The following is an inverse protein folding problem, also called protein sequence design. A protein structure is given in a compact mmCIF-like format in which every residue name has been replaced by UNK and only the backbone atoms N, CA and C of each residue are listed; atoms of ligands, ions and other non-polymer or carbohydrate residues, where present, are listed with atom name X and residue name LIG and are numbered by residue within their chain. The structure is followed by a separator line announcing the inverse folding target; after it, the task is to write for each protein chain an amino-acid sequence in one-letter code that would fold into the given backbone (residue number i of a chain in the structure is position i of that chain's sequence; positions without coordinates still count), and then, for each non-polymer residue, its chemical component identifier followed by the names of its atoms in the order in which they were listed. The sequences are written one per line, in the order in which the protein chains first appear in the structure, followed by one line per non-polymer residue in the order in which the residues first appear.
data_IF_274445609765
#
_entry.id   IF_274445609765
#
_cell.length_a   1.000
_cell.length_b   1.000
_cell.length_c   1.000
_cell.angle_alpha   90.00
_cell.angle_beta   90.00
_cell.angle_gamma   90.00
#
_symmetry.space_group_name_H-M   'P 1'
#
loop_
_entity.id
_entity.type
_entity.pdbx_description
1 polymer ?
#
# COMPACT_ATOMS: atom_id res chain seq x y z
N UNK A 1 4.88 -8.20 -19.03
CA UNK A 1 4.12 -7.28 -18.14
C UNK A 1 4.39 -7.99 -17.04
N UNK A 2 5.33 -6.96 -15.80
CA UNK A 2 5.27 -7.58 -14.05
C UNK A 2 4.12 -6.78 -13.16
N UNK A 3 3.62 -8.00 -13.05
CA UNK A 3 2.81 -7.76 -11.77
C UNK A 3 2.95 -7.96 -10.07
N UNK A 4 2.99 -7.32 -9.28
CA UNK A 4 2.96 -7.64 -8.01
C UNK A 4 1.15 -7.56 -7.37
N UNK A 5 2.15 -8.15 -5.95
CA UNK A 5 0.66 -8.25 -4.59
C UNK A 5 0.70 -6.79 -4.28
N UNK A 6 -0.44 -6.80 -3.96
CA UNK A 6 -0.50 -5.34 -2.69
C UNK A 6 -1.36 -5.70 -2.06
N UNK A 7 -1.06 -6.30 -0.73
CA UNK A 7 -1.71 -6.64 0.79
C UNK A 7 -2.13 -4.94 1.42
N UNK A 8 -3.14 -4.78 1.80
CA UNK A 8 -3.27 -3.52 2.88
C UNK A 8 -4.46 -4.12 3.87
N UNK A 9 -4.85 -3.47 4.81
CA UNK A 9 -6.22 -3.47 5.59
C UNK A 9 -7.07 -1.97 5.71
N UNK A 10 -7.88 -2.48 5.21
CA UNK A 10 -9.18 -1.53 5.49
C UNK A 10 -8.82 -0.60 6.90
N UNK A 11 -8.71 0.61 7.19
CA UNK A 11 -8.62 0.87 8.56
C UNK A 11 -7.92 0.03 9.93
N UNK A 12 -6.91 -0.32 9.11
CA UNK A 12 -5.88 -1.60 9.78
C UNK A 12 -6.70 -2.28 10.67
N UNK A 13 -7.95 -3.11 10.54
CA UNK A 13 -9.00 -3.99 11.51
C UNK A 13 -9.16 -4.88 9.78
N UNK A 14 -9.40 -6.44 10.66
CA UNK A 14 -9.77 -7.39 10.03
C UNK A 14 -8.49 -7.90 8.82
N UNK A 15 -9.32 -8.71 8.24
CA UNK A 15 -8.37 -9.49 7.07
C UNK A 15 -7.33 -8.51 6.33
N UNK A 16 -6.81 -9.04 5.78
CA UNK A 16 -5.73 -8.34 4.69
C UNK A 16 -6.66 -8.78 3.34
N UNK A 17 -6.44 -7.41 2.63
CA UNK A 17 -7.19 -7.16 1.16
C UNK A 17 -5.82 -7.68 0.71
N UNK A 18 -6.27 -8.85 -0.74
CA UNK A 18 -4.99 -9.07 -1.10
C UNK A 18 -5.52 -8.56 -2.48
N UNK A 19 -4.72 -8.04 -3.65
CA UNK A 19 -4.70 -7.86 -4.92
C UNK A 19 -3.29 -7.59 -6.07
N UNK A 20 -3.54 -8.72 -7.33
CA UNK A 20 -2.15 -8.37 -8.28
C UNK A 20 -2.54 -7.63 -9.22
N UNK A 21 -1.31 -6.37 -9.01
CA UNK A 21 -1.48 -5.31 -10.48
C UNK A 21 -0.16 -5.00 -10.82
N UNK A 22 0.12 -4.13 -12.21
CA UNK A 22 1.09 -3.89 -12.28
C UNK A 22 1.81 -2.88 -11.20
N UNK A 23 3.54 -2.85 -11.51
CA UNK A 23 4.18 -2.24 -10.07
C UNK A 23 3.77 -0.51 -10.35
N UNK A 24 3.69 -0.30 -11.07
CA UNK A 24 2.93 1.60 -11.05
C UNK A 24 1.97 1.42 -10.12
N UNK A 25 0.77 0.42 -10.37
CA UNK A 25 -0.67 0.80 -9.37
C UNK A 25 -0.35 0.29 -7.81
N UNK A 26 0.43 -0.68 -7.83
CA UNK A 26 0.89 -1.32 -6.35
C UNK A 26 1.42 -0.81 -5.64
N UNK A 27 2.72 0.32 -6.14
CA UNK A 27 3.47 1.31 -5.79
C UNK A 27 2.23 2.83 -5.04
N UNK A 28 1.65 3.15 -6.89
CA UNK A 28 0.58 4.39 -5.81
C UNK A 28 -0.38 4.13 -5.27
N UNK A 29 -0.94 3.20 -5.12
CA UNK A 29 -2.04 2.52 -4.11
C UNK A 29 -1.63 2.41 -2.97
N UNK A 30 -0.04 1.54 -2.55
CA UNK A 30 0.42 1.79 -1.59
C UNK A 30 0.75 3.10 -0.64
N UNK A 31 1.38 4.45 -1.49
CA UNK A 31 1.21 5.35 -1.11
C UNK A 31 -0.08 6.03 -0.85
N UNK A 32 -1.21 6.10 -1.47
CA UNK A 32 -2.46 6.25 -1.07
C UNK A 32 -3.05 5.74 0.27
N UNK A 33 -2.99 4.37 0.09
CA UNK A 33 -3.39 3.62 1.05
C UNK A 33 -2.78 3.71 2.46
N UNK A 34 -1.32 3.82 2.89
CA UNK A 34 -0.34 4.50 3.60
C UNK A 34 -0.28 5.74 4.41
N UNK A 35 -1.08 6.47 3.13
CA UNK A 35 -1.33 7.98 3.71
C UNK A 35 -2.87 8.13 4.29
N UNK A 36 -3.62 7.22 4.23
CA UNK A 36 -4.81 6.65 4.72
C UNK A 36 -4.56 6.03 6.56
N UNK A 37 -3.52 6.26 6.91
CA UNK A 37 -3.04 4.94 8.10
C UNK A 37 -3.33 3.75 8.00
N UNK A 38 -3.62 2.93 6.63
CA UNK A 38 -3.89 1.79 6.33
C UNK A 38 -2.41 0.64 6.56
N UNK A 39 -2.12 -0.44 6.84
CA UNK A 39 -0.95 -1.10 6.95
C UNK A 39 -0.91 -1.78 5.18
N UNK A 40 0.02 -1.54 5.25
CA UNK A 40 0.11 -2.25 3.40
C UNK A 40 1.16 -2.90 3.23
N UNK A 41 1.74 -3.73 2.68
CA UNK A 41 2.67 -4.28 2.02
C UNK A 41 2.46 -4.68 0.59
N UNK A 42 3.47 -4.61 -0.56
CA UNK A 42 4.12 -5.03 -1.41
C UNK A 42 5.03 -6.35 -2.05
N UNK A 43 4.31 -7.51 -2.48
CA UNK A 43 5.21 -8.37 -2.38
C UNK A 43 5.74 -9.10 -0.96
N UNK A 44 5.03 -8.92 0.35
CA UNK A 44 4.97 -9.46 1.52
C UNK A 44 6.15 -8.37 2.26
N UNK A 45 6.83 -7.43 1.94
CA UNK A 45 7.44 -5.95 2.13
C UNK A 45 6.53 -5.33 3.04
N UNK A 46 6.89 -4.59 3.94
CA UNK A 46 5.92 -3.50 4.72
C UNK A 46 6.37 -2.22 3.72
N UNK A 47 5.65 -1.75 2.97
CA UNK A 47 5.86 -0.17 2.81
C UNK A 47 5.67 0.80 4.03
N UNK A 48 6.86 1.24 4.52
CA UNK A 48 6.94 2.25 5.20
C UNK A 48 6.59 3.61 4.52
N UNK A 49 5.13 4.03 5.23
CA UNK A 49 4.66 5.63 4.71
C UNK A 49 6.11 6.56 5.19
N UNK A 50 6.23 6.80 3.83
CA UNK A 50 7.43 8.25 4.09
C UNK A 50 5.93 9.21 4.33
N UNK A 51 6.52 10.40 5.73
CA UNK A 51 5.89 10.88 5.93
C UNK A 51 5.58 11.93 4.59
N UNK A 52 4.52 12.01 3.97
CA UNK A 52 4.59 12.96 3.03
C UNK A 52 4.73 14.41 3.93
N UNK A 53 5.95 15.27 3.03
CA UNK A 53 5.91 16.90 3.71
C UNK A 53 4.78 17.36 3.46
N UNK A 54 3.99 17.70 4.74
CA UNK A 54 2.99 18.82 4.56
C UNK A 54 3.71 19.83 3.80
N UNK A 55 3.22 20.37 2.82
CA UNK A 55 3.64 21.94 2.36
C UNK A 55 2.71 22.64 3.02
N UNK A 56 4.18 23.51 3.75
CA UNK A 56 3.77 24.29 4.54
C UNK A 56 2.74 25.73 3.35
#
# INVERSE_FOLDING_TARGET
MKTQELAYKPYGIGSWTHVTVSKDVAQALASEYSNYGWEVKIDGNVVEAEPSLKAA
#
